data_IF_207665403019
#
_entry.id   IF_207665403019
#
_cell.length_a   1.000
_cell.length_b   1.000
_cell.length_c   1.000
_cell.angle_alpha   90.00
_cell.angle_beta   90.00
_cell.angle_gamma   90.00
#
_symmetry.space_group_name_H-M   'P 1'
#
loop_
_entity.id
_entity.type
_entity.pdbx_description
1 polymer ?
#
# COMPACT_ATOMS: atom_id res chain seq x y z
N UNK A 1 18.82 12.62 -21.93
CA UNK A 1 17.93 13.47 -21.48
C UNK A 1 17.16 12.51 -20.39
N UNK A 2 16.79 13.26 -19.15
CA UNK A 2 16.47 12.82 -18.04
C UNK A 2 14.92 13.16 -17.72
N UNK A 3 13.59 12.62 -18.21
CA UNK A 3 12.61 13.04 -18.32
C UNK A 3 12.09 13.91 -17.09
N UNK A 4 11.93 14.88 -16.86
CA UNK A 4 11.19 15.45 -16.33
C UNK A 4 9.86 15.20 -15.55
N UNK A 5 9.64 14.07 -15.03
CA UNK A 5 8.01 13.87 -14.85
C UNK A 5 7.39 14.77 -14.19
N UNK A 6 6.43 15.38 -14.24
CA UNK A 6 5.86 16.16 -12.90
C UNK A 6 5.54 15.98 -11.49
N UNK A 7 5.74 16.79 -10.88
CA UNK A 7 5.21 16.45 -9.40
C UNK A 7 3.96 15.50 -9.28
N UNK A 8 3.75 14.41 -9.23
CA UNK A 8 2.68 13.83 -9.39
C UNK A 8 2.59 13.19 -7.68
N UNK A 9 2.11 13.91 -7.02
CA UNK A 9 1.98 13.39 -5.50
C UNK A 9 1.80 11.82 -5.34
N UNK A 10 1.37 11.24 -6.75
CA UNK A 10 1.19 9.60 -6.68
C UNK A 10 1.97 9.25 -6.89
N UNK A 11 2.86 7.73 -6.91
CA UNK A 11 3.68 6.77 -7.77
C UNK A 11 2.34 6.11 -9.11
N UNK A 12 2.87 6.42 -10.18
CA UNK A 12 2.35 5.93 -11.44
C UNK A 12 2.39 4.32 -11.29
N UNK A 13 3.48 3.76 -10.97
CA UNK A 13 3.62 2.28 -10.65
C UNK A 13 2.58 1.66 -9.80
N UNK A 14 2.20 2.71 -8.94
CA UNK A 14 1.26 1.60 -7.41
C UNK A 14 -0.04 2.42 -7.40
N UNK A 15 -0.23 3.53 -8.01
CA UNK A 15 -1.54 4.28 -8.80
C UNK A 15 -1.88 4.75 -7.23
N UNK A 16 -0.88 4.74 -6.18
CA UNK A 16 -1.11 5.61 -5.13
C UNK A 16 -1.09 4.30 -3.52
N UNK A 17 -0.74 3.21 -3.88
CA UNK A 17 -0.74 2.25 -3.34
C UNK A 17 0.67 1.71 -3.05
N UNK A 18 1.45 2.38 -1.91
CA UNK A 18 3.05 1.91 -1.80
C UNK A 18 3.63 0.72 -1.10
N UNK A 19 2.35 0.21 0.00
CA UNK A 19 2.80 -0.54 0.82
C UNK A 19 0.95 -1.68 0.98
N UNK A 20 0.97 -2.51 0.79
CA UNK A 20 0.15 -3.49 0.56
C UNK A 20 0.11 -4.63 1.66
N UNK A 21 -0.62 -5.10 2.05
CA UNK A 21 -0.68 -6.06 2.92
C UNK A 21 -1.87 -7.55 2.30
N UNK A 22 -1.35 -8.75 1.94
CA UNK A 22 -2.35 -9.79 1.41
C UNK A 22 -1.99 -10.89 2.42
N UNK A 23 -3.32 -11.85 2.80
CA UNK A 23 -3.64 -12.47 3.16
C UNK A 23 -2.97 -13.90 2.73
N UNK A 24 -2.73 -14.92 3.43
CA UNK A 24 -1.53 -16.00 2.59
C UNK A 24 -2.93 -17.23 2.90
N UNK A 25 -3.95 -16.68 3.35
CA UNK A 25 -4.72 -18.00 3.91
C UNK A 25 -4.67 -18.61 5.06
N UNK A 26 -3.12 -18.71 5.93
CA UNK A 26 -2.64 -19.14 6.78
C UNK A 26 -3.30 -18.36 8.04
N UNK A 27 -3.23 -18.94 9.27
CA UNK A 27 -3.62 -18.17 10.54
C UNK A 27 -2.05 -18.69 11.65
N UNK A 28 -1.54 -17.92 12.18
CA UNK A 28 -1.01 -18.16 13.56
C UNK A 28 -1.97 -18.74 14.81
N UNK A 29 -1.01 -19.54 15.28
CA UNK A 29 -1.45 -19.99 16.46
C UNK A 29 -2.53 -19.72 17.49
N UNK A 30 -2.59 -17.80 17.86
CA UNK A 30 -3.17 -17.36 18.17
C UNK A 30 -4.67 -17.24 17.39
N UNK A 31 -4.43 -17.69 16.34
CA UNK A 31 -6.02 -16.99 15.25
C UNK A 31 -5.66 -15.83 14.19
N UNK A 32 -4.60 -15.30 14.23
CA UNK A 32 -4.46 -13.87 13.42
C UNK A 32 -3.84 -14.49 12.24
N UNK A 33 -4.42 -13.81 11.27
CA UNK A 33 -4.14 -14.16 9.38
C UNK A 33 -2.72 -13.83 9.67
N UNK A 34 -1.96 -14.64 8.95
CA UNK A 34 -0.63 -14.22 8.50
C UNK A 34 -0.88 -13.42 7.15
N UNK A 35 -0.02 -12.25 7.03
CA UNK A 35 -0.09 -11.44 5.89
C UNK A 35 1.17 -11.23 5.59
N UNK A 36 1.34 -11.03 4.17
CA UNK A 36 2.83 -10.77 3.53
C UNK A 36 2.46 -9.43 3.01
N UNK A 37 3.62 -8.31 3.83
CA UNK A 37 3.34 -7.10 2.87
C UNK A 37 4.34 -6.95 1.82
N UNK A 38 3.94 -6.21 0.57
CA UNK A 38 4.67 -6.04 -0.40
C UNK A 38 4.64 -4.54 -0.85
N UNK A 39 5.95 -4.24 -1.15
CA UNK A 39 6.03 -2.58 -0.88
C UNK A 39 6.44 -2.73 -2.21
N UNK A 40 6.07 -1.52 -3.32
CA UNK A 40 6.22 -0.78 -4.76
C UNK A 40 7.72 -1.02 -4.31
N UNK A 41 8.47 -1.64 -5.80
CA UNK A 41 9.58 -1.38 -5.76
C UNK A 41 10.23 -0.14 -6.64
N UNK A 42 9.81 0.35 -7.45
CA UNK A 42 10.00 1.91 -7.90
C UNK A 42 9.92 2.87 -7.02
N UNK A 43 9.03 2.83 -6.15
CA UNK A 43 8.57 4.03 -4.70
C UNK A 43 9.51 3.80 -3.67
N UNK A 44 9.68 2.51 -3.59
CA UNK A 44 10.44 1.91 -2.28
C UNK A 44 9.45 2.24 -1.24
N UNK A 45 8.02 1.87 -1.42
CA UNK A 45 7.35 2.43 -0.24
C UNK A 45 6.84 4.26 -0.07
N UNK A 46 7.53 4.89 -0.31
CA UNK A 46 7.75 6.60 -0.29
C UNK A 46 6.40 7.12 -1.49
N UNK A 47 5.99 6.82 -1.80
CA UNK A 47 4.73 6.89 -2.70
C UNK A 47 3.60 7.23 -2.13
N UNK A 48 3.09 8.49 -2.24
CA UNK A 48 1.65 8.74 -1.17
C UNK A 48 0.32 8.07 -1.71
N UNK A 49 -0.25 7.56 -0.83
CA UNK A 49 -1.82 7.58 -0.65
C UNK A 49 -2.19 8.69 -0.13
N UNK A 50 -3.56 9.14 -0.89
CA UNK A 50 -4.73 9.84 0.10
C UNK A 50 -5.17 9.16 0.79
N UNK A 51 -4.97 9.85 1.91
CA UNK A 51 -5.26 9.06 3.34
C UNK A 51 -6.67 8.94 3.10
N UNK A 52 -7.19 7.92 3.77
CA UNK A 52 -8.46 7.44 3.55
C UNK A 52 -8.99 7.62 4.66
N UNK A 53 -10.01 8.02 4.60
CA UNK A 53 -11.01 8.79 5.82
C UNK A 53 -11.66 7.42 6.43
N UNK A 54 -11.13 7.44 8.04
CA UNK A 54 -11.59 6.32 8.23
C UNK A 54 -13.14 6.63 8.39
N UNK A 55 -13.87 5.59 8.16
CA UNK A 55 -15.63 5.47 8.73
C UNK A 55 -15.65 4.86 9.59
N UNK A 56 -16.37 5.12 10.34
CA UNK A 56 -16.71 4.45 11.27
C UNK A 56 -17.85 3.44 11.12
N UNK A 57 -17.95 2.24 11.22
CA UNK A 57 -19.07 0.76 11.08
C UNK A 57 -19.67 0.52 11.83
N UNK A 58 -20.67 0.99 12.48
CA UNK A 58 -21.21 0.63 13.64
C UNK A 58 -22.78 0.81 13.19
N UNK A 59 -23.67 -0.01 13.86
CA UNK A 59 -23.72 -1.23 14.63
C UNK A 59 -24.11 -2.75 14.33
#
# INVERSE_FOLDING_TARGET
>A
MPVRVPNRPICSSCDGFPVVSITTGDRHRDGSRVLLRVVCRVCKGTGHAHRAALVQAGS
#
